data_IF_880851020406
#
_entry.id   IF_880851020406
#
_cell.length_a   1.000
_cell.length_b   1.000
_cell.length_c   1.000
_cell.angle_alpha   90.00
_cell.angle_beta   90.00
_cell.angle_gamma   90.00
#
_symmetry.space_group_name_H-M   'P 1'
#
loop_
_entity.id
_entity.type
_entity.pdbx_description
1 polymer ?
2 polymer ?
#
loop_
_entity_poly.entity_id
_entity_poly.type
_entity_poly.pdbx_seq_one_letter_code
_entity_poly.pdbx_strand_id
1 'polyribonucleotide' 'GGGAUCUGUCACCCCAUUGAUCGCCAGUGGCUGAUCUGGCUGGCUAGGCGGGUCCC' ?
#
# COMPACT_ATOMS: atom_id res chain seq x y z
N UNK B 1 -6.06 19.80 2.74
CA UNK B 1 -7.21 18.91 3.02
C UNK B 1 -6.71 17.55 3.48
N UNK B 2 -7.14 17.15 4.68
CA UNK B 2 -6.75 15.88 5.26
C UNK B 2 -7.71 14.79 4.75
N UNK B 3 -7.25 13.54 4.82
CA UNK B 3 -8.02 12.40 4.35
C UNK B 3 -7.78 11.16 5.22
N UNK B 4 -8.88 10.55 5.66
CA UNK B 4 -8.82 9.31 6.43
C UNK B 4 -9.42 8.17 5.62
N UNK B 5 -8.68 7.07 5.55
CA UNK B 5 -9.12 5.89 4.79
C UNK B 5 -7.97 5.29 3.99
N UNK B 6 -7.78 3.99 4.16
CA UNK B 6 -6.74 3.24 3.44
C UNK B 6 -7.27 1.88 3.02
N UNK B 7 -6.78 1.40 1.87
CA UNK B 7 -7.14 0.08 1.36
C UNK B 7 -6.54 -1.06 2.20
N UNK B 8 -5.50 -0.75 2.98
CA UNK B 8 -4.84 -1.72 3.85
C UNK B 8 -4.55 -3.02 3.10
N UNK B 9 -3.95 -2.88 1.91
CA UNK B 9 -3.62 -4.03 1.07
C UNK B 9 -2.11 -4.13 0.87
N UNK B 10 -1.65 -5.37 0.68
CA UNK B 10 -0.23 -5.66 0.49
C UNK B 10 0.34 -4.82 -0.64
N UNK B 11 1.64 -4.56 -0.58
CA UNK B 11 2.34 -3.81 -1.64
C UNK B 11 3.56 -4.58 -2.17
N UNK B 12 3.92 -5.71 -1.54
CA UNK B 12 5.06 -6.53 -1.95
C UNK B 12 4.59 -7.85 -2.54
N UNK B 13 4.91 -8.08 -3.82
CA UNK B 13 4.57 -9.35 -4.49
C UNK B 13 5.77 -9.91 -5.25
N UNK B 14 6.65 -9.02 -5.74
CA UNK B 14 7.85 -9.44 -6.48
C UNK B 14 8.82 -10.14 -5.53
N UNK B 15 9.26 -9.41 -4.51
CA UNK B 15 10.24 -9.93 -3.55
C UNK B 15 11.48 -10.49 -4.27
N UNK B 16 11.80 -9.93 -5.42
CA UNK B 16 12.95 -10.38 -6.23
C UNK B 16 13.39 -9.28 -7.20
N UNK B 17 14.65 -9.42 -7.65
CA UNK B 17 15.20 -8.54 -8.67
C UNK B 17 14.38 -8.66 -9.95
#
# INVERSE_FOLDING_TARGET
GISYGRKKRKHRRRAHQ
#
